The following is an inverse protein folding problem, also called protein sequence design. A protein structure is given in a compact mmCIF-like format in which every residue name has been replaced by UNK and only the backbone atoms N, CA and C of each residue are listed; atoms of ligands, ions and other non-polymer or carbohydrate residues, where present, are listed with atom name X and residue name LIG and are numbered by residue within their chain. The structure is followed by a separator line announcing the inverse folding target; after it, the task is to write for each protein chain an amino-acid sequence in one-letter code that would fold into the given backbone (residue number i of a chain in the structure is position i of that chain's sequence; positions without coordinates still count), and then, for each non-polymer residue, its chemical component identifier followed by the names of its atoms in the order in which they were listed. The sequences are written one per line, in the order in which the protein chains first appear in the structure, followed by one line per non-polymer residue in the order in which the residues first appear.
data_IF_994989090707
#
_entry.id   IF_994989090707
#
_cell.length_a   1.000
_cell.length_b   1.000
_cell.length_c   1.000
_cell.angle_alpha   90.00
_cell.angle_beta   90.00
_cell.angle_gamma   90.00
#
_symmetry.space_group_name_H-M   'P 1'
#
loop_
_entity.id
_entity.type
_entity.pdbx_description
1 polymer ?
#
# COMPACT_ATOMS: atom_id res chain seq x y z
N UNK A 1 4.40 27.98 -16.58
CA UNK A 1 4.28 28.22 -17.75
C UNK A 1 4.12 26.75 -17.92
N UNK A 2 3.06 26.58 -18.13
CA UNK A 2 2.33 24.81 -18.00
C UNK A 2 2.47 24.27 -19.45
N UNK A 3 2.15 25.14 -20.72
CA UNK A 3 2.18 24.62 -22.19
C UNK A 3 3.26 24.66 -23.15
N UNK A 4 4.74 24.59 -21.77
CA UNK A 4 5.58 24.36 -22.99
C UNK A 4 6.51 23.27 -23.15
N UNK A 5 5.92 22.16 -22.21
CA UNK A 5 6.31 20.42 -21.95
C UNK A 5 5.25 20.20 -23.22
N UNK A 6 5.99 18.82 -23.82
CA UNK A 6 5.66 17.55 -24.64
C UNK A 6 4.73 16.76 -23.54
N UNK A 7 5.75 16.65 -22.58
CA UNK A 7 5.59 15.51 -21.89
C UNK A 7 4.68 15.81 -20.75
N UNK A 8 4.20 15.53 -19.75
CA UNK A 8 2.88 15.61 -18.45
C UNK A 8 3.54 14.20 -17.77
N UNK A 9 3.62 14.53 -16.33
CA UNK A 9 3.46 13.37 -15.85
C UNK A 9 1.88 13.22 -15.04
N UNK A 10 1.20 12.45 -15.16
CA UNK A 10 -0.19 11.70 -14.21
C UNK A 10 0.01 10.84 -13.15
N UNK A 11 -1.20 10.08 -12.61
CA UNK A 11 -1.02 9.32 -11.72
C UNK A 11 -2.37 8.65 -11.84
N UNK A 12 -2.44 7.32 -11.05
CA UNK A 12 -3.68 6.35 -11.14
C UNK A 12 -3.18 5.88 -9.84
N UNK A 13 -4.56 5.99 -8.93
CA UNK A 13 -4.51 5.24 -8.01
C UNK A 13 -5.60 4.20 -8.08
N UNK A 14 -4.38 2.77 -7.30
CA UNK A 14 -4.94 1.47 -7.81
C UNK A 14 -5.47 0.68 -6.17
N UNK A 15 -6.43 0.03 -6.09
CA UNK A 15 -6.44 -0.47 -4.96
C UNK A 15 -6.83 -2.20 -5.04
N UNK A 16 -6.06 -2.66 -4.07
CA UNK A 16 -6.08 -4.32 -4.14
C UNK A 16 -6.27 -4.89 -2.77
N UNK A 17 -6.58 -6.24 -2.68
CA UNK A 17 -7.48 -6.83 -1.75
C UNK A 17 -6.02 -6.73 -0.41
N UNK A 18 -6.46 -6.61 0.78
CA UNK A 18 -5.65 -6.84 2.18
C UNK A 18 -4.47 -8.32 2.03
N UNK A 19 -4.94 -9.00 1.79
CA UNK A 19 -4.65 -10.69 1.61
C UNK A 19 -3.65 -10.64 0.02
N UNK A 20 -3.68 -9.44 -0.61
CA UNK A 20 -2.41 -9.25 -1.45
C UNK A 20 -0.69 -9.61 -1.11
N UNK A 21 -0.50 -10.43 -2.60
CA UNK A 21 1.24 -10.30 -2.19
C UNK A 21 1.35 -8.93 -2.73
N UNK A 22 2.28 -7.77 -1.90
CA UNK A 22 2.21 -6.16 -2.76
C UNK A 22 3.41 -6.69 -3.40
N UNK A 23 4.37 -7.27 -3.36
CA UNK A 23 5.62 -7.55 -4.44
C UNK A 23 5.03 -7.69 -5.56
N UNK A 24 4.42 -8.79 -5.78
CA UNK A 24 3.54 -9.46 -6.52
C UNK A 24 2.79 -8.35 -7.50
N UNK A 25 1.97 -7.74 -6.73
CA UNK A 25 1.18 -6.80 -7.51
C UNK A 25 2.18 -5.16 -8.00
N UNK A 26 3.22 -5.00 -7.44
CA UNK A 26 4.28 -4.25 -7.72
C UNK A 26 4.74 -4.72 -9.09
N UNK A 27 5.25 -5.79 -9.09
CA UNK A 27 5.51 -6.29 -10.81
C UNK A 27 4.62 -6.50 -11.62
N UNK A 28 3.37 -7.25 -11.12
CA UNK A 28 2.37 -6.86 -12.68
C UNK A 28 1.84 -5.31 -12.96
N UNK A 29 1.83 -4.03 -11.87
CA UNK A 29 1.60 -3.06 -12.12
C UNK A 29 2.67 -2.57 -13.30
N UNK A 30 4.17 -2.67 -12.79
CA UNK A 30 5.66 -2.51 -14.14
C UNK A 30 5.28 -3.21 -15.36
N UNK A 31 5.07 -4.69 -15.22
CA UNK A 31 4.62 -5.12 -16.41
C UNK A 31 3.30 -4.84 -17.36
N UNK A 32 2.25 -4.18 -16.79
CA UNK A 32 1.25 -3.18 -17.19
C UNK A 32 1.69 -2.44 -17.73
N UNK A 33 2.54 -1.04 -17.31
CA UNK A 33 3.13 0.07 -17.64
C UNK A 33 3.79 0.20 -18.81
N UNK A 34 4.77 -1.27 -19.34
CA UNK A 34 5.58 -1.76 -20.15
C UNK A 34 4.57 -2.21 -21.46
N UNK A 35 3.58 -2.52 -21.17
CA UNK A 35 2.69 -3.17 -21.90
C UNK A 35 1.48 -1.92 -22.55
N UNK A 36 1.53 -1.02 -21.60
CA UNK A 36 0.71 0.11 -22.02
C UNK A 36 1.14 1.34 -23.39
N UNK A 37 1.08 1.66 -24.60
CA UNK A 37 1.51 1.51 -26.08
C UNK A 37 1.65 2.78 -25.83
N UNK A 38 1.16 3.74 -24.90
CA UNK A 38 1.06 5.06 -24.89
C UNK A 38 2.13 6.07 -23.45
N UNK A 39 2.04 4.99 -22.79
CA UNK A 39 3.23 5.45 -21.96
C UNK A 39 4.67 5.60 -22.28
N UNK A 40 5.09 6.57 -21.82
CA UNK A 40 6.46 6.69 -22.23
C UNK A 40 7.56 6.32 -21.04
N UNK A 41 8.57 5.50 -21.77
CA UNK A 41 9.31 4.76 -20.86
C UNK A 41 10.08 5.55 -19.98
N UNK A 42 10.60 7.41 -20.79
CA UNK A 42 11.35 7.91 -20.43
C UNK A 42 10.81 9.38 -20.23
N UNK A 43 10.27 9.79 -19.15
CA UNK A 43 10.75 9.45 -17.79
C UNK A 43 10.38 8.28 -16.76
N UNK A 44 11.34 7.12 -16.64
CA UNK A 44 10.81 6.13 -15.78
C UNK A 44 9.62 6.69 -14.86
N UNK A 45 8.51 5.61 -15.39
CA UNK A 45 7.33 5.76 -14.13
C UNK A 45 8.04 5.23 -13.01
N UNK A 46 7.05 4.78 -12.01
CA UNK A 46 7.18 5.18 -10.63
C UNK A 46 5.98 3.69 -10.49
N UNK A 47 6.23 3.25 -9.12
CA UNK A 47 4.97 2.43 -8.61
C UNK A 47 5.24 2.74 -7.14
N UNK A 48 4.60 3.50 -6.17
CA UNK A 48 4.62 3.36 -4.90
C UNK A 48 3.15 2.81 -4.36
N UNK A 49 3.52 2.25 -2.75
CA UNK A 49 2.56 2.32 -2.03
C UNK A 49 2.25 3.40 -1.19
N UNK A 50 0.78 3.63 -1.36
CA UNK A 50 0.25 4.78 -0.65
C UNK A 50 -0.09 4.80 0.78
N UNK A 51 -0.63 3.67 0.96
CA UNK A 51 -0.46 3.37 2.16
C UNK A 51 -2.26 2.47 2.36
N UNK A 52 -2.60 2.56 3.62
CA UNK A 52 -4.23 1.55 3.99
C UNK A 52 -5.54 2.28 3.80
N UNK A 53 -6.29 1.83 3.19
CA UNK A 53 -7.36 2.35 2.90
C UNK A 53 -8.47 1.72 3.36
N UNK A 54 -9.72 1.96 3.68
CA UNK A 54 -10.92 1.62 4.17
C UNK A 54 -10.95 0.06 4.56
N UNK A 55 -10.76 -0.66 2.54
CA UNK A 55 -11.50 -1.85 2.04
C UNK A 55 -9.97 -2.34 1.10
N UNK A 56 -8.78 -1.06 1.50
CA UNK A 56 -7.87 -1.87 -0.03
C UNK A 56 -6.66 -0.83 0.52
N UNK A 57 -5.70 -1.68 0.35
CA UNK A 57 -3.84 -1.69 -0.03
C UNK A 57 -3.89 -0.67 -1.21
N UNK A 58 -3.88 0.70 -1.20
CA UNK A 58 -3.63 1.80 -2.05
C UNK A 58 -2.04 1.85 -2.84
N UNK A 59 -2.09 1.60 -3.85
CA UNK A 59 -1.09 2.02 -4.83
C UNK A 59 -1.57 3.53 -5.66
N UNK A 60 0.11 4.16 -5.91
CA UNK A 60 -0.22 5.22 -6.81
C UNK A 60 0.82 5.38 -8.42
N UNK A 61 0.40 5.01 -9.33
CA UNK A 61 1.26 4.38 -10.38
C UNK A 61 1.22 5.84 -11.15
N UNK A 62 2.22 6.42 -11.09
CA UNK A 62 3.05 7.53 -11.58
C UNK A 62 3.93 6.70 -13.30
N UNK A 63 3.23 7.83 -14.21
CA UNK A 63 3.22 7.71 -15.70
C UNK A 63 3.41 9.28 -16.50
N UNK A 64 4.21 8.90 -17.53
CA UNK A 64 4.16 9.52 -18.63
C UNK A 64 3.96 9.58 -19.70
N UNK A 65 3.07 11.20 -20.39
CA UNK A 65 2.69 10.43 -21.52
C UNK A 65 2.93 11.88 -22.42
N UNK A 66 2.01 12.13 -23.50
CA UNK A 66 2.34 13.05 -24.36
C UNK A 66 1.29 14.35 -23.61
N UNK A 67 1.64 16.04 -23.30
CA UNK A 67 1.04 16.71 -23.31
C UNK A 67 -0.51 16.64 -23.16
N UNK A 68 -1.07 16.84 -24.49
CA UNK A 68 -2.71 16.66 -25.03
C UNK A 68 -3.32 15.76 -24.65
N UNK A 69 -4.40 16.17 -23.98
CA UNK A 69 -5.56 15.65 -23.29
C UNK A 69 -5.94 14.82 -23.62
N UNK A 70 -6.12 14.46 -25.26
CA UNK A 70 -6.59 13.03 -25.74
C UNK A 70 -5.70 12.01 -25.65
N UNK A 71 -4.00 12.14 -25.13
CA UNK A 71 -3.47 11.30 -25.20
C UNK A 71 -3.55 11.12 -23.38
N UNK A 72 -3.88 11.90 -22.59
CA UNK A 72 -3.83 12.06 -21.40
C UNK A 72 -4.89 10.75 -20.84
N UNK A 73 -6.36 10.83 -22.01
CA UNK A 73 -7.58 9.73 -21.78
C UNK A 73 -7.34 8.56 -22.10
N UNK A 74 -6.68 8.37 -23.48
CA UNK A 74 -6.11 6.65 -23.83
C UNK A 74 -4.83 6.89 -23.02
N UNK A 75 -4.02 7.18 -22.89
CA UNK A 75 -2.76 6.59 -21.63
C UNK A 75 -3.41 5.72 -20.77
N UNK A 76 -4.37 6.99 -19.73
CA UNK A 76 -5.21 6.37 -18.69
C UNK A 76 -5.75 4.97 -18.66
N UNK A 77 -6.77 4.95 -20.13
CA UNK A 77 -7.96 3.94 -20.18
C UNK A 77 -6.93 2.56 -20.61
N UNK A 78 -5.78 2.92 -21.71
CA UNK A 78 -4.77 2.15 -22.14
C UNK A 78 -4.19 0.66 -20.74
N UNK A 79 -3.62 2.11 -19.58
CA UNK A 79 -3.20 1.20 -18.39
C UNK A 79 -4.25 0.99 -17.33
N UNK A 80 -5.16 1.63 -17.44
CA UNK A 80 -6.27 1.09 -16.74
C UNK A 80 -6.62 -1.17 -17.17
N UNK A 81 -6.52 -0.51 -18.69
CA UNK A 81 -6.90 -2.16 -19.16
C UNK A 81 -6.03 -3.43 -18.77
N UNK A 82 -4.56 -2.74 -19.04
CA UNK A 82 -3.33 -3.26 -19.19
C UNK A 82 -3.40 -3.68 -17.52
N UNK A 83 -3.32 -3.04 -15.82
CA UNK A 83 -3.34 -3.56 -14.99
C UNK A 83 -4.62 -4.81 -14.93
N UNK A 84 -5.81 -4.49 -14.87
CA UNK A 84 -7.03 -4.76 -14.73
C UNK A 84 -6.56 -6.54 -15.46
N UNK A 85 -6.05 -6.59 -16.39
CA UNK A 85 -5.23 -7.71 -17.48
C UNK A 85 -4.05 -8.50 -16.60
N UNK A 86 -3.33 -8.00 -16.14
CA UNK A 86 -2.18 -8.39 -15.27
C UNK A 86 -2.10 -9.13 -14.31
N UNK A 87 -3.53 -7.76 -13.49
CA UNK A 87 -3.97 -8.72 -12.14
C UNK A 87 -4.80 -10.14 -12.33
N UNK A 88 -5.37 -9.89 -13.41
CA UNK A 88 -6.28 -11.22 -13.38
C UNK A 88 -5.49 -12.15 -13.74
N UNK A 89 -4.08 -12.15 -14.58
CA UNK A 89 -3.21 -13.22 -14.67
C UNK A 89 -2.25 -13.46 -13.61
N UNK A 90 -1.86 -12.24 -12.57
CA UNK A 90 -1.17 -12.88 -11.73
C UNK A 90 -2.47 -13.38 -10.39
N UNK A 91 -3.53 -13.76 -10.39
CA UNK A 91 -4.67 -13.86 -9.29
C UNK A 91 -4.57 -12.97 -8.58
N UNK A 92 -4.36 -11.58 -8.68
CA UNK A 92 -4.10 -10.24 -7.88
C UNK A 92 -5.73 -9.91 -7.78
N UNK A 93 -6.62 -9.93 -6.41
CA UNK A 93 -7.75 -9.40 -6.39
C UNK A 93 -8.08 -7.44 -5.98
N UNK A 94 -8.85 -7.41 -7.00
CA UNK A 94 -9.09 -5.81 -6.81
C UNK A 94 -10.17 -5.68 -5.82
N UNK A 95 -9.42 -4.67 -5.19
CA UNK A 95 -10.14 -4.58 -3.64
C UNK A 95 -11.75 -4.26 -3.92
N UNK A 96 -12.48 -4.36 -3.51
CA UNK A 96 -14.08 -4.18 -3.40
C UNK A 96 -14.67 -4.00 -1.89
N UNK A 97 -15.50 -2.64 -2.03
CA UNK A 97 -15.99 -2.28 -0.34
C UNK A 97 -16.23 -3.30 0.72
N UNK A 98 -15.77 -3.78 2.05
CA UNK A 98 -15.71 -4.74 2.12
C UNK A 98 -16.78 -4.03 3.46
N UNK A 99 -17.78 -4.93 4.09
CA UNK A 99 -18.18 -4.75 5.40
C UNK A 99 -18.63 -5.72 6.14
N UNK A 100 -18.12 -5.56 7.56
CA UNK A 100 -18.51 -6.61 8.52
C UNK A 100 -19.18 -6.10 9.22
N UNK A 101 -20.37 -7.79 9.15
CA UNK A 101 -21.64 -7.17 10.03
C UNK A 101 -21.18 -8.25 11.77
N UNK A 102 -21.24 -7.59 12.69
CA UNK A 102 -21.21 -8.11 13.93
C UNK A 102 -22.47 -8.41 14.70
N UNK A 103 -22.58 -10.20 15.02
CA UNK A 103 -24.11 -10.25 15.47
C UNK A 103 -23.84 -10.69 16.77
N UNK A 104 -23.11 -9.27 17.70
CA UNK A 104 -23.28 -8.87 19.42
C UNK A 104 -22.73 -9.94 20.40
N UNK A 105 -22.04 -11.13 19.39
CA UNK A 105 -21.23 -12.12 20.42
C UNK A 105 -19.95 -11.45 21.13
N UNK A 106 -19.39 -11.49 22.23
CA UNK A 106 -18.72 -10.91 22.80
C UNK A 106 -17.07 -11.37 22.32
N UNK A 107 -16.36 -10.14 21.93
CA UNK A 107 -15.60 -10.43 21.32
C UNK A 107 -13.78 -10.90 22.41
N UNK A 108 -13.39 -11.99 21.66
CA UNK A 108 -12.01 -11.87 22.44
C UNK A 108 -11.39 -10.66 23.12
N UNK A 109 -10.30 -10.51 23.91
CA UNK A 109 -10.00 -9.68 24.29
C UNK A 109 -8.63 -9.15 23.22
N UNK A 110 -8.55 -10.22 22.74
CA UNK A 110 -7.60 -9.45 21.45
C UNK A 110 -7.88 -9.98 20.14
N UNK A 111 -7.86 -8.82 19.46
CA UNK A 111 -8.53 -8.84 17.79
C UNK A 111 -7.58 -9.45 16.69
N UNK A 112 -5.90 -8.73 17.29
CA UNK A 112 -4.87 -9.73 16.26
C UNK A 112 -3.77 -10.38 17.56
N UNK A 113 -3.51 -11.29 17.25
CA UNK A 113 -2.40 -12.10 18.11
C UNK A 113 -1.03 -12.60 17.26
N UNK A 114 0.02 -10.97 16.98
CA UNK A 114 1.15 -10.83 16.68
C UNK A 114 2.07 -10.25 17.38
N UNK A 115 3.21 -10.43 17.29
CA UNK A 115 4.16 -9.49 17.76
C UNK A 115 4.60 -8.50 16.69
N UNK A 116 5.03 -7.26 16.61
CA UNK A 116 5.34 -6.78 16.32
C UNK A 116 6.94 -6.80 15.58
N UNK A 117 7.28 -6.87 14.56
CA UNK A 117 8.73 -7.40 13.62
C UNK A 117 9.31 -6.17 13.67
N UNK A 118 10.22 -5.70 13.68
CA UNK A 118 10.99 -4.75 12.70
C UNK A 118 11.44 -4.66 11.16
N UNK A 119 10.41 -3.65 11.05
CA UNK A 119 9.63 -3.30 9.45
C UNK A 119 11.47 -3.25 8.94
N UNK A 120 12.32 -3.52 7.88
CA UNK A 120 13.14 -3.30 7.38
C UNK A 120 12.82 -3.41 5.51
N UNK A 121 12.46 -2.42 4.74
CA UNK A 121 12.50 -2.42 3.54
C UNK A 121 14.33 -1.94 3.28
N UNK A 122 14.66 -2.39 2.47
CA UNK A 122 15.83 -1.62 1.83
C UNK A 122 15.65 -1.07 0.65
N UNK A 123 16.06 0.16 0.61
CA UNK A 123 15.54 1.27 -0.71
C UNK A 123 17.16 2.13 -0.99
N UNK A 124 17.73 1.04 -2.01
CA UNK A 124 18.65 1.51 -2.70
C UNK A 124 19.33 2.91 -2.98
N UNK A 125 19.68 3.76 -2.34
CA UNK A 125 20.26 5.12 -2.61
C UNK A 125 19.77 5.86 -1.90
N UNK A 126 18.87 5.37 -0.93
CA UNK A 126 18.43 6.28 0.35
C UNK A 126 19.00 5.75 1.61
N UNK A 127 19.10 4.11 1.16
CA UNK A 127 20.12 3.51 2.44
C UNK A 127 21.37 3.46 1.93
N UNK A 128 22.07 4.77 2.44
CA UNK A 128 23.44 4.58 2.79
C UNK A 128 24.25 3.18 3.72
N UNK A 129 24.75 2.52 3.10
CA UNK A 129 25.34 1.43 3.49
C UNK A 129 26.61 1.48 4.58
N UNK A 130 26.31 2.54 5.28
CA UNK A 130 27.50 3.14 6.32
C UNK A 130 26.97 3.60 7.55
N UNK A 131 26.38 2.38 8.51
CA UNK A 131 26.86 2.60 9.89
C UNK A 131 26.41 1.20 10.47
N UNK A 132 26.99 0.50 11.22
CA UNK A 132 27.32 -0.46 12.13
C UNK A 132 27.58 0.66 13.03
N UNK A 133 26.58 0.67 14.14
CA UNK A 133 26.35 0.97 15.51
C UNK A 133 24.90 0.94 15.73
N UNK A 134 25.03 -0.09 16.71
CA UNK A 134 23.44 -0.66 17.33
C UNK A 134 22.80 0.22 18.09
N UNK A 135 21.84 0.94 17.61
CA UNK A 135 20.66 1.18 18.54
C UNK A 135 20.47 0.41 19.61
N UNK A 136 20.77 0.28 20.41
CA UNK A 136 20.63 -0.50 21.60
C UNK A 136 18.82 -0.52 21.64
N UNK A 137 17.75 -1.17 21.56
CA UNK A 137 16.77 -1.14 22.01
C UNK A 137 16.19 0.20 23.37
N UNK A 138 15.62 0.87 23.15
CA UNK A 138 15.60 1.29 24.54
C UNK A 138 14.30 0.93 25.51
N UNK A 139 14.77 -0.02 26.54
CA UNK A 139 14.11 -0.78 27.31
C UNK A 139 13.08 -0.11 27.68
N UNK A 140 11.64 -0.13 27.46
CA UNK A 140 10.36 0.65 28.01
C UNK A 140 10.36 -0.32 29.61
N UNK A 141 11.05 0.50 30.32
CA UNK A 141 10.76 -0.15 31.67
C UNK A 141 9.53 -0.27 31.85
N UNK A 142 9.09 -1.59 32.26
CA UNK A 142 7.79 -1.90 33.35
C UNK A 142 7.84 -1.43 34.50
N UNK A 143 6.92 -0.42 34.16
CA UNK A 143 6.65 0.19 35.60
C UNK A 143 5.20 -0.32 36.12
N UNK A 144 5.27 -1.55 36.52
CA UNK A 144 3.79 -2.62 37.34
C UNK A 144 3.57 -1.44 38.50
N UNK A 145 2.57 -0.89 38.46
CA UNK A 145 1.76 -0.97 39.68
C UNK A 145 0.13 -1.47 39.75
N UNK A 146 0.60 -2.77 40.47
CA UNK A 146 -0.58 -3.23 41.04
C UNK A 146 -0.93 -2.39 41.62
N UNK A 147 -2.68 -1.69 41.12
CA UNK A 147 -3.32 -1.12 42.24
C UNK A 147 -4.31 -2.57 42.48
N UNK A 148 -4.66 -2.93 43.66
CA UNK A 148 -5.18 -3.48 44.18
C UNK A 148 -6.79 -3.05 44.20
N UNK A 149 -7.98 -3.47 43.41
CA UNK A 149 -8.99 -2.58 43.56
C UNK A 149 -10.13 -3.87 44.52
N UNK A 150 -10.60 -3.17 45.32
CA UNK A 150 -11.73 -4.36 46.48
C UNK A 150 -12.77 -5.05 45.92
N UNK A 151 -13.05 -6.71 45.58
CA UNK A 151 -14.33 -7.00 45.99
C UNK A 151 -15.51 -5.84 46.46
N UNK A 152 -16.26 -5.94 45.58
CA UNK A 152 -18.28 -5.78 45.92
C UNK A 152 -18.06 -6.76 46.76
N UNK A 153 -19.02 -6.06 48.20
CA UNK A 153 -19.83 -7.31 48.92
C UNK A 153 -21.13 -7.93 48.21
N UNK A 154 -20.85 -9.87 48.85
CA UNK A 154 -22.21 -9.79 48.31
C UNK A 154 -23.07 -9.83 49.24
N UNK A 155 -23.95 -9.14 48.61
CA UNK A 155 -25.46 -8.70 49.50
C UNK A 155 -26.49 -10.10 49.17
N UNK A 156 -27.10 -10.87 49.58
CA UNK A 156 -28.33 -11.67 49.53
C UNK A 156 -29.81 -11.27 49.18
#
# INVERSE_FOLDING_TARGET
NLTRETVRRSSLAVGVAYDTDLQQATDAIYEALDRAPRVLPEPEPAVNLDGFGDSSIGFNVLYWHASDVPSELATRHDLVLAIHQAFAASSITIAFPQVTVWSGQPRPDRLYGGSVGDVRVEYPGLDTTEAGQGRRAGAWRRGGRRRSDPEPPDDQ
#
